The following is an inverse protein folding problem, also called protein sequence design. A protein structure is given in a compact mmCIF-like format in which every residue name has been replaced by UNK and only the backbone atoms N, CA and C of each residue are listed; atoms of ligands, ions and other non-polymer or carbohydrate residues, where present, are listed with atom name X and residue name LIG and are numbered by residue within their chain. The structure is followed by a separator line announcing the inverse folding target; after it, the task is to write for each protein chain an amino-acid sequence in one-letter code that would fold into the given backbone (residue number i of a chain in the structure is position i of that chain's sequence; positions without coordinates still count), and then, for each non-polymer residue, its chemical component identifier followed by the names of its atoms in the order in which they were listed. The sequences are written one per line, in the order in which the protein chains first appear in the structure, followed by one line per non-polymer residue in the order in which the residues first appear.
data_IF_714298753031
#
_entry.id   IF_714298753031
#
_cell.length_a   1.000
_cell.length_b   1.000
_cell.length_c   1.000
_cell.angle_alpha   90.00
_cell.angle_beta   90.00
_cell.angle_gamma   90.00
#
_symmetry.space_group_name_H-M   'P 1'
#
loop_
_entity.id
_entity.type
_entity.pdbx_description
1 polymer ?
#
# COMPACT_ATOMS: atom_id res chain seq x y z
N UNK A 1 4.91 10.95 -20.10
CA UNK A 1 5.39 9.37 -19.46
C UNK A 1 3.68 8.61 -18.73
N UNK A 2 3.58 7.57 -19.07
CA UNK A 2 2.11 6.84 -19.01
C UNK A 2 1.25 6.88 -17.38
N UNK A 3 0.71 7.58 -16.71
CA UNK A 3 0.08 7.24 -15.48
C UNK A 3 -1.13 6.05 -15.37
N UNK A 4 -1.50 5.45 -16.88
CA UNK A 4 -2.87 4.62 -16.58
C UNK A 4 -2.35 3.49 -15.96
N UNK A 5 -1.17 2.90 -15.71
CA UNK A 5 -0.77 1.59 -14.61
C UNK A 5 -1.09 1.93 -13.31
N UNK A 6 -0.76 3.38 -13.03
CA UNK A 6 -0.87 3.95 -11.15
C UNK A 6 -1.92 3.94 -11.04
N UNK A 7 -3.05 4.91 -12.02
CA UNK A 7 -4.29 4.79 -12.00
C UNK A 7 -4.99 3.14 -11.57
N UNK A 8 -5.01 2.03 -12.68
CA UNK A 8 -5.32 1.09 -12.00
C UNK A 8 -4.94 0.69 -11.57
N UNK A 9 -3.56 0.13 -10.67
CA UNK A 9 -3.46 0.24 -9.82
C UNK A 9 -3.64 0.76 -7.95
N UNK A 10 -3.91 1.91 -8.23
CA UNK A 10 -5.21 2.89 -7.48
C UNK A 10 -6.34 2.13 -7.40
N UNK A 11 -7.22 1.76 -8.01
CA UNK A 11 -8.64 1.84 -8.42
C UNK A 11 -8.42 -0.04 -7.40
N UNK A 12 -7.84 -0.94 -8.18
CA UNK A 12 -7.63 -2.47 -7.54
C UNK A 12 -7.19 -2.37 -6.07
N UNK A 13 -6.60 -1.09 -5.65
CA UNK A 13 -6.44 -1.12 -4.23
C UNK A 13 -7.71 -0.79 -3.28
N UNK A 14 -8.29 0.41 -4.34
CA UNK A 14 -9.34 0.51 -3.55
C UNK A 14 -10.64 -0.18 -3.16
N UNK A 15 -10.44 -1.20 -4.36
CA UNK A 15 -11.68 -2.25 -4.60
C UNK A 15 -11.54 -3.50 -3.73
N UNK A 16 -10.20 -3.35 -3.13
CA UNK A 16 -9.96 -4.70 -2.73
C UNK A 16 -9.68 -4.61 -1.03
N UNK A 17 -9.05 -3.12 -0.82
CA UNK A 17 -9.06 -2.49 0.44
C UNK A 17 -9.42 -1.48 1.10
N UNK A 18 -10.48 -0.95 0.58
CA UNK A 18 -11.17 0.25 0.77
C UNK A 18 -10.24 1.54 0.60
N UNK A 19 -11.33 2.65 0.45
CA UNK A 19 -10.72 4.04 1.12
C UNK A 19 -9.96 4.00 2.01
N UNK A 20 -8.76 4.66 1.99
CA UNK A 20 -7.73 5.21 2.92
C UNK A 20 -8.14 6.40 2.99
N UNK A 21 -8.09 7.27 4.49
CA UNK A 21 -7.91 8.83 4.54
C UNK A 21 -7.24 9.33 4.33
N UNK A 22 -5.93 9.22 3.78
CA UNK A 22 -4.64 10.22 3.29
C UNK A 22 -3.58 8.77 2.60
N UNK A 23 -3.56 9.69 1.13
CA UNK A 23 -2.86 8.54 0.33
C UNK A 23 -1.57 9.26 0.35
N UNK A 24 -0.07 8.94 0.51
CA UNK A 24 0.71 9.80 0.57
C UNK A 24 1.66 9.26 -0.62
N UNK A 25 2.08 9.97 -1.31
CA UNK A 25 2.98 9.43 -2.80
C UNK A 25 4.50 10.16 -3.01
N UNK A 26 5.18 9.76 -3.50
CA UNK A 26 6.22 10.47 -3.99
C UNK A 26 5.94 11.40 -5.47
N UNK A 27 6.48 12.55 -5.52
CA UNK A 27 6.39 13.68 -6.45
C UNK A 27 6.67 13.73 -7.89
N UNK A 28 6.36 12.45 -7.93
CA UNK A 28 6.53 12.02 -9.19
C UNK A 28 5.58 12.38 -10.53
N UNK A 29 5.67 12.31 -11.72
CA UNK A 29 4.84 12.85 -12.98
C UNK A 29 3.58 12.22 -12.95
N UNK A 30 3.80 10.72 -12.40
CA UNK A 30 2.27 9.77 -12.57
C UNK A 30 1.80 10.17 -11.24
N UNK A 31 2.07 10.68 -10.04
CA UNK A 31 1.39 10.56 -8.85
C UNK A 31 1.01 12.05 -9.04
N UNK A 32 1.69 12.96 -10.26
CA UNK A 32 0.95 14.34 -9.82
C UNK A 32 -0.10 14.71 -11.18
N UNK A 33 -0.26 13.66 -11.95
CA UNK A 33 -1.01 13.17 -12.88
C UNK A 33 -2.99 14.09 -13.00
N UNK A 34 -2.99 14.52 -13.50
CA UNK A 34 -4.68 14.93 -13.59
C UNK A 34 -5.66 13.25 -12.99
N UNK A 35 -5.31 12.73 -14.25
CA UNK A 35 -5.74 11.12 -14.02
C UNK A 35 -5.99 10.67 -12.27
N UNK A 36 -4.74 10.85 -12.16
CA UNK A 36 -4.20 10.06 -10.47
C UNK A 36 -5.01 11.13 -9.54
N UNK A 37 -4.83 12.09 -9.70
CA UNK A 37 -5.45 13.34 -8.70
C UNK A 37 -6.80 13.22 -8.71
N UNK A 38 -7.67 13.04 -10.30
CA UNK A 38 -9.19 13.10 -10.17
C UNK A 38 -9.65 11.41 -9.52
N UNK A 39 -8.83 10.41 -9.25
CA UNK A 39 -9.01 9.25 -8.65
C UNK A 39 -9.59 9.45 -7.32
N UNK A 40 -8.51 10.04 -6.64
CA UNK A 40 -8.65 10.13 -5.09
C UNK A 40 -9.20 11.69 -4.31
N UNK A 41 -9.24 12.34 -5.16
CA UNK A 41 -11.07 13.40 -5.33
C UNK A 41 -12.31 12.91 -5.36
N UNK A 42 -12.10 11.97 -6.15
CA UNK A 42 -13.50 11.41 -6.61
C UNK A 42 -13.79 10.19 -5.14
N UNK A 43 -12.89 9.92 -4.69
CA UNK A 43 -12.76 8.70 -3.19
C UNK A 43 -12.42 9.41 -2.14
N UNK A 44 -12.69 10.62 -2.43
CA UNK A 44 -12.38 11.61 -1.33
C UNK A 44 -11.20 11.89 -0.42
N UNK A 45 -10.45 10.77 -1.16
CA UNK A 45 -8.80 10.42 -0.01
C UNK A 45 -8.07 12.07 -0.07
N UNK A 46 -7.57 12.19 1.29
CA UNK A 46 -6.42 13.36 1.83
C UNK A 46 -5.08 12.73 0.68
N UNK A 47 -4.87 14.06 0.20
CA UNK A 47 -3.68 13.55 -1.09
C UNK A 47 -2.58 14.38 -0.07
N UNK A 48 -1.59 13.60 0.35
CA UNK A 48 -0.50 13.75 1.14
C UNK A 48 0.89 13.29 -0.17
N UNK A 49 1.96 14.73 -0.15
CA UNK A 49 3.19 14.22 -0.84
C UNK A 49 4.78 14.49 -0.23
N UNK A 50 5.54 13.41 -0.51
CA UNK A 50 6.81 13.66 0.17
C UNK A 50 7.72 14.76 -0.02
N UNK A 51 8.30 15.51 0.75
CA UNK A 51 9.04 16.57 0.48
C UNK A 51 10.30 16.42 -0.68
N UNK A 52 10.43 17.35 -1.44
CA UNK A 52 11.40 17.42 -2.44
C UNK A 52 12.97 17.38 -1.64
N UNK A 53 13.26 16.16 -2.20
CA UNK A 53 14.65 15.76 -2.09
C UNK A 53 15.01 15.11 -0.10
N UNK A 54 13.63 14.53 0.07
CA UNK A 54 13.73 14.30 1.70
C UNK A 54 13.00 12.58 1.35
N UNK A 55 14.43 11.81 0.90
CA UNK A 55 14.41 10.25 1.34
C UNK A 55 13.82 9.67 2.71
N UNK A 56 13.14 10.38 3.29
CA UNK A 56 12.66 9.64 4.58
C UNK A 56 11.36 9.79 4.75
N UNK A 57 10.56 10.32 3.60
CA UNK A 57 9.08 10.22 3.68
C UNK A 57 9.20 9.02 2.64
N UNK A 58 9.76 8.19 2.36
CA UNK A 58 9.92 6.96 1.74
C UNK A 58 10.30 5.70 2.44
N UNK A 59 10.82 6.17 3.61
CA UNK A 59 11.59 4.86 3.47
C UNK A 59 11.04 3.45 4.16
N UNK A 60 9.40 3.71 4.17
CA UNK A 60 8.79 2.36 4.15
C UNK A 60 8.59 1.55 3.19
N UNK A 61 8.47 2.59 2.09
CA UNK A 61 8.13 1.72 0.48
C UNK A 61 10.19 1.44 -0.36
N UNK A 62 10.48 2.15 0.17
CA UNK A 62 12.37 1.56 0.32
C UNK A 62 12.69 0.72 1.11
N UNK A 63 12.45 0.55 2.26
CA UNK A 63 12.91 -0.45 2.93
C UNK A 63 12.10 -2.28 2.69
N UNK A 64 11.02 -2.13 2.03
CA UNK A 64 10.08 -2.54 1.20
C UNK A 64 10.84 -3.13 -0.20
N UNK A 65 11.47 -2.25 -1.23
CA UNK A 65 11.99 -2.71 -2.39
C UNK A 65 13.24 -3.26 -1.72
N UNK A 66 14.09 -2.86 -0.84
CA UNK A 66 15.41 -3.57 -0.64
C UNK A 66 15.47 -5.01 0.02
N UNK A 67 14.12 -5.57 0.56
CA UNK A 67 14.06 -6.62 0.59
C UNK A 67 13.48 -7.47 -0.93
N UNK A 68 12.69 -7.06 -1.37
CA UNK A 68 12.59 -7.50 -2.65
C UNK A 68 13.50 -7.65 -3.72
N UNK A 69 14.27 -6.64 -3.38
CA UNK A 69 15.57 -6.86 -4.75
C UNK A 69 16.69 -7.58 -4.14
N UNK A 70 17.08 -7.34 -2.68
CA UNK A 70 18.76 -8.32 -2.41
C UNK A 70 18.07 -9.19 -1.71
N UNK A 71 17.12 -9.61 -1.50
CA UNK A 71 16.77 -11.11 -0.66
C UNK A 71 16.00 -12.38 -1.71
N UNK A 72 15.13 -11.41 -2.49
CA UNK A 72 14.02 -12.22 -3.66
C UNK A 72 15.12 -12.06 -5.01
N UNK A 73 15.20 -11.14 -5.81
CA UNK A 73 15.31 -10.59 -7.37
C UNK A 73 16.65 -11.24 -7.34
N UNK A 74 17.94 -10.48 -6.64
CA UNK A 74 19.01 -11.05 -6.92
C UNK A 74 19.93 -12.84 -6.74
N UNK A 75 19.12 -13.12 -5.80
CA UNK A 75 18.93 -14.37 -5.11
C UNK A 75 18.87 -15.33 -6.60
N UNK A 76 18.43 -14.79 -7.91
CA UNK A 76 17.34 -15.72 -8.32
C UNK A 76 17.51 -15.50 -9.56
N UNK A 77 17.52 -16.46 -10.90
CA UNK A 77 18.03 -16.74 -12.15
C UNK A 77 16.33 -16.84 -12.73
N UNK A 78 16.20 -15.85 -13.47
CA UNK A 78 14.75 -15.81 -14.05
C UNK A 78 15.18 -15.85 -15.67
N UNK A 79 14.38 -16.78 -16.50
CA UNK A 79 14.34 -17.24 -18.03
C UNK A 79 13.18 -16.21 -18.75
N UNK A 80 12.29 -15.93 -18.26
CA UNK A 80 11.24 -14.52 -18.72
C UNK A 80 10.54 -13.98 -17.90
N UNK A 81 10.25 -12.91 -18.41
CA UNK A 81 8.89 -11.63 -17.32
C UNK A 81 7.94 -12.80 -16.85
N UNK A 82 7.44 -14.16 -17.34
CA UNK A 82 6.50 -14.78 -16.51
C UNK A 82 6.82 -15.04 -15.16
N UNK A 83 7.91 -15.69 -15.49
CA UNK A 83 8.55 -16.29 -14.24
C UNK A 83 8.86 -14.96 -13.21
N UNK A 84 9.29 -14.33 -13.64
CA UNK A 84 9.70 -12.77 -12.67
C UNK A 84 7.90 -12.61 -11.62
N UNK A 85 7.08 -12.50 -12.46
CA UNK A 85 5.92 -12.07 -12.26
C UNK A 85 5.47 -13.19 -10.99
N UNK A 86 4.90 -14.16 -11.57
CA UNK A 86 4.62 -15.45 -10.68
C UNK A 86 5.55 -15.53 -9.17
N UNK A 87 7.14 -15.60 -9.46
CA UNK A 87 7.89 -15.50 -8.31
C UNK A 87 7.71 -14.32 -7.35
N UNK A 88 7.48 -12.83 -7.65
CA UNK A 88 7.04 -11.72 -7.25
C UNK A 88 5.45 -11.72 -6.55
N UNK A 89 4.78 -12.61 -7.07
CA UNK A 89 3.22 -12.64 -6.31
C UNK A 89 3.33 -13.74 -4.98
N UNK A 90 4.29 -14.81 -5.56
CA UNK A 90 4.56 -15.79 -3.88
C UNK A 90 5.43 -15.11 -3.05
N UNK A 91 6.59 -13.75 -3.60
CA UNK A 91 7.21 -13.05 -2.23
C UNK A 91 6.23 -12.19 -1.87
N UNK A 92 5.74 -11.48 -2.07
CA UNK A 92 4.38 -10.85 -1.62
C UNK A 92 3.44 -11.33 -0.83
N UNK A 93 2.86 -12.42 -1.05
CA UNK A 93 1.97 -13.49 -0.27
C UNK A 93 2.93 -14.01 0.93
N UNK A 94 4.10 -14.42 0.72
CA UNK A 94 4.97 -14.58 1.85
C UNK A 94 5.69 -13.49 2.65
N UNK A 95 5.73 -12.43 2.42
CA UNK A 95 5.95 -10.87 2.91
C UNK A 95 4.92 -10.72 3.80
N UNK A 96 3.81 -10.65 3.43
CA UNK A 96 2.87 -9.96 4.22
C UNK A 96 2.11 -11.36 4.70
N UNK A 97 1.87 -12.41 4.83
CA UNK A 97 1.51 -13.95 5.25
C UNK A 97 2.43 -14.03 6.66
N UNK A 98 3.78 -14.66 6.73
CA UNK A 98 4.52 -15.33 6.79
C UNK A 98 5.90 -14.78 7.40
N UNK A 99 6.46 -13.18 7.27
CA UNK A 99 7.35 -12.42 7.72
C UNK A 99 7.19 -12.11 8.37
N UNK A 100 7.51 -12.06 9.53
CA UNK A 100 7.43 -11.03 10.73
C UNK A 100 8.49 -10.05 11.19
N UNK A 101 8.17 -8.70 11.43
CA UNK A 101 8.26 -7.64 11.85
C UNK A 101 8.71 -7.35 13.33
N UNK A 102 9.63 -6.82 13.45
CA UNK A 102 10.26 -7.06 15.27
C UNK A 102 9.50 -5.24 15.33
N UNK A 103 9.32 -4.29 14.65
CA UNK A 103 8.78 -3.22 14.38
C UNK A 103 7.37 -3.17 15.10
N UNK A 104 6.32 -4.35 14.23
CA UNK A 104 5.12 -4.88 14.36
C UNK A 104 5.01 -6.01 15.61
N UNK A 105 5.98 -5.63 16.82
CA UNK A 105 5.94 -6.72 17.80
C UNK A 105 6.01 -8.39 17.33
N UNK A 106 6.97 -8.35 16.61
CA UNK A 106 6.79 -10.03 15.53
C UNK A 106 5.69 -10.24 15.01
N UNK A 107 4.96 -9.94 14.53
CA UNK A 107 3.21 -10.19 13.31
C UNK A 107 3.70 -9.68 12.19
N UNK A 108 3.04 -10.51 11.38
CA UNK A 108 3.24 -10.29 9.94
C UNK A 108 2.27 -9.06 9.75
N UNK A 109 2.47 -8.21 8.60
CA UNK A 109 1.79 -7.31 8.17
C UNK A 109 0.23 -7.42 8.38
N UNK A 110 -0.31 -8.97 7.22
CA UNK A 110 -1.85 -9.28 7.39
C UNK A 110 -2.04 -9.26 8.69
N UNK A 111 -1.36 -9.55 9.79
CA UNK A 111 -2.23 -10.01 10.60
C UNK A 111 -2.27 -8.64 11.18
N UNK A 112 -1.58 -7.62 11.28
CA UNK A 112 -1.70 -6.06 11.80
C UNK A 112 -2.82 -5.50 11.14
N UNK A 113 -2.94 -5.40 9.87
CA UNK A 113 -3.48 -4.78 8.54
C UNK A 113 -5.00 -5.39 9.28
N UNK A 114 -5.68 -6.28 9.24
CA UNK A 114 -6.79 -6.88 9.13
C UNK A 114 -7.21 -6.82 10.77
N UNK A 115 -6.52 -6.90 12.00
CA UNK A 115 -7.26 -6.80 13.12
C UNK A 115 -7.22 -5.15 13.23
N UNK A 116 -6.47 -4.32 12.68
CA UNK A 116 -6.76 -2.99 12.32
C UNK A 116 -8.26 -2.75 11.46
N UNK A 117 -8.23 -3.51 10.62
CA UNK A 117 -10.04 -2.85 10.00
C UNK A 117 -11.18 -3.92 10.74
N UNK A 118 -10.75 -4.76 11.34
CA UNK A 118 -11.71 -5.94 12.29
C UNK A 118 -12.30 -4.67 13.37
N UNK A 119 -11.38 -4.24 14.08
CA UNK A 119 -11.58 -3.18 15.01
C UNK A 119 -12.21 -1.60 14.67
N UNK A 120 -11.66 -1.30 13.87
CA UNK A 120 -12.82 0.10 13.31
C UNK A 120 -14.04 -0.47 12.80
N UNK A 121 -14.22 -2.11 11.95
CA UNK A 121 -15.65 -2.19 11.99
C UNK A 121 -16.21 -2.28 13.31
N UNK A 122 -15.81 -3.02 14.27
CA UNK A 122 -16.45 -3.01 15.79
C UNK A 122 -17.11 -1.77 15.96
N UNK A 123 -16.16 -0.89 16.02
CA UNK A 123 -16.28 0.54 16.35
C UNK A 123 -17.15 1.45 15.92
N UNK A 124 -17.78 1.30 14.68
CA UNK A 124 -18.82 1.67 13.69
C UNK A 124 -20.06 1.25 14.63
N UNK A 125 -20.14 -0.25 14.39
CA UNK A 125 -21.37 -0.91 14.94
C UNK A 125 -22.17 -0.86 16.18
N UNK A 126 -20.74 0.17 17.44
CA UNK A 126 -20.67 0.16 18.55
C UNK A 126 -21.41 1.31 19.23
N UNK A 127 -21.62 2.61 18.66
CA UNK A 127 -21.76 4.08 18.61
C UNK A 127 -23.24 3.99 19.42
N UNK A 128 -23.32 4.67 20.28
CA UNK A 128 -24.85 4.39 20.68
C UNK A 128 -25.41 6.04 19.75
N UNK A 129 -26.45 5.66 19.28
CA UNK A 129 -27.47 7.01 19.16
C UNK A 129 -27.76 7.49 20.26
N UNK A 130 -26.78 8.40 20.92
CA UNK A 130 -27.79 9.39 21.76
C UNK A 130 -28.34 10.27 20.71
N UNK A 131 -29.72 10.15 20.60
CA UNK A 131 -30.56 11.03 20.09
C UNK A 131 -30.18 12.32 21.22
N UNK A 132 -30.88 13.39 20.60
CA UNK A 132 -30.83 15.14 20.91
C UNK A 132 -31.39 14.73 22.35
N UNK A 133 -31.51 16.04 22.26
CA UNK A 133 -31.78 17.62 22.52
C UNK A 133 -30.76 18.49 23.32
#
# INVERSE_FOLDING_TARGET
MDADFCVQALDASIQIHGCPEIMNTAQSAQFTSTAFIEVLQQHHIQISMDGKGCFHDNIFVERLWRTVTYEHLYTQAFNNLKKVRGSLTCMFDWYNQEHFHQELNNQTSDKVYYQKIRRSSIKIRGAPLSRSI
#
